data_IF_170911691584
#
_entry.id   IF_170911691584
#
_cell.length_a   1.000
_cell.length_b   1.000
_cell.length_c   1.000
_cell.angle_alpha   90.00
_cell.angle_beta   90.00
_cell.angle_gamma   90.00
#
_symmetry.space_group_name_H-M   'P 1'
#
loop_
_entity.id
_entity.type
_entity.pdbx_description
1 polymer ?
#
# COMPACT_ATOMS: atom_id res chain seq x y z
N UNK A 1 -16.58 0.04 -0.26
CA UNK A 1 -16.43 1.38 -1.18
C UNK A 1 -15.33 2.29 -0.93
N UNK A 2 -14.90 2.32 0.51
CA UNK A 2 -13.72 3.37 0.34
C UNK A 2 -12.34 3.01 0.19
N UNK A 3 -11.97 1.36 -0.42
CA UNK A 3 -10.62 1.02 -0.78
C UNK A 3 -10.44 1.49 -2.59
N UNK A 4 -11.65 1.73 -2.95
CA UNK A 4 -12.01 2.21 -4.64
C UNK A 4 -11.56 3.41 -4.56
N UNK A 5 -12.13 4.54 -3.53
CA UNK A 5 -12.15 6.07 -3.87
C UNK A 5 -10.22 6.10 -3.69
N UNK A 6 -9.74 5.44 -2.61
CA UNK A 6 -8.51 5.75 -2.19
C UNK A 6 -7.45 5.54 -3.44
N UNK A 7 -7.83 4.25 -4.29
CA UNK A 7 -6.72 3.71 -5.89
C UNK A 7 -6.87 4.92 -6.76
N UNK A 8 -8.04 5.47 -6.50
CA UNK A 8 -8.62 6.18 -7.65
C UNK A 8 -7.87 7.74 -7.06
N UNK A 9 -7.26 7.55 -5.93
CA UNK A 9 -6.27 9.20 -5.68
C UNK A 9 -4.98 9.13 -5.59
N UNK A 10 -5.04 7.91 -5.27
CA UNK A 10 -3.66 7.56 -5.17
C UNK A 10 -3.11 7.08 -7.06
N UNK A 11 -4.07 7.21 -7.96
CA UNK A 11 -3.23 7.02 -9.45
C UNK A 11 -2.82 8.82 -9.78
N UNK A 12 -3.78 9.78 -9.09
CA UNK A 12 -3.66 11.01 -9.49
C UNK A 12 -2.41 11.59 -8.97
N UNK A 13 -1.64 10.83 -7.36
CA UNK A 13 -0.91 11.52 -6.94
C UNK A 13 0.49 10.56 -7.41
N UNK A 14 0.40 9.55 -7.97
CA UNK A 14 1.75 8.69 -8.55
C UNK A 14 2.50 9.90 -9.94
N UNK A 15 3.32 9.53 -9.71
CA UNK A 15 4.60 9.95 -10.90
C UNK A 15 4.96 9.74 -12.21
N UNK A 16 4.63 9.66 -12.79
CA UNK A 16 4.29 9.12 -14.47
C UNK A 16 5.65 8.49 -14.61
N UNK A 17 6.94 8.90 -14.20
CA UNK A 17 7.88 8.50 -14.33
C UNK A 17 8.49 7.47 -13.65
N UNK A 18 8.45 6.93 -12.24
CA UNK A 18 8.79 6.40 -11.42
C UNK A 18 8.07 5.26 -10.82
N UNK A 19 6.56 5.62 -11.26
CA UNK A 19 5.31 5.17 -10.86
C UNK A 19 5.02 5.16 -9.21
N UNK A 20 5.84 5.93 -8.75
CA UNK A 20 5.53 5.74 -7.23
C UNK A 20 5.03 7.33 -6.48
N UNK A 21 4.34 7.56 -5.20
CA UNK A 21 3.89 8.57 -4.92
C UNK A 21 4.76 9.55 -4.73
N UNK A 22 4.06 10.48 -5.53
CA UNK A 22 4.71 11.68 -5.83
C UNK A 22 5.72 12.65 -4.55
N UNK A 23 6.79 12.34 -4.68
CA UNK A 23 7.79 13.24 -3.62
C UNK A 23 8.24 14.37 -3.81
N UNK A 24 8.61 16.03 -3.24
CA UNK A 24 8.96 17.07 -3.48
C UNK A 24 8.25 16.78 -4.72
N UNK A 25 7.22 17.35 -5.01
CA UNK A 25 6.41 17.23 -6.27
C UNK A 25 7.00 19.05 -6.98
N UNK A 26 7.42 18.77 -8.18
CA UNK A 26 7.44 19.53 -9.38
C UNK A 26 6.21 20.52 -10.25
N UNK A 27 5.71 20.94 -10.67
CA UNK A 27 4.82 21.17 -11.65
C UNK A 27 5.29 21.91 -12.59
N UNK A 28 4.74 21.72 -13.74
CA UNK A 28 5.51 22.39 -14.67
C UNK A 28 4.59 23.37 -15.56
N UNK A 29 4.33 23.94 -16.19
CA UNK A 29 3.49 25.18 -16.83
C UNK A 29 2.54 24.59 -17.97
N UNK A 30 2.70 23.15 -18.18
CA UNK A 30 1.63 22.55 -18.91
C UNK A 30 0.49 21.50 -17.78
N UNK A 31 0.71 21.99 -16.78
CA UNK A 31 -0.15 21.58 -15.43
C UNK A 31 0.31 20.17 -14.94
N UNK A 32 1.47 19.23 -15.64
CA UNK A 32 1.75 17.70 -15.29
C UNK A 32 2.91 18.25 -14.12
N UNK A 33 2.54 17.23 -13.04
CA UNK A 33 3.22 16.68 -11.76
C UNK A 33 3.81 16.18 -11.90
N UNK A 34 5.52 16.23 -11.16
CA UNK A 34 6.09 14.74 -11.34
C UNK A 34 7.24 15.15 -9.88
N UNK A 35 7.87 13.89 -9.86
CA UNK A 35 8.50 14.00 -8.13
C UNK A 35 10.23 14.94 -9.19
N UNK A 36 10.86 15.76 -8.17
CA UNK A 36 11.92 15.98 -8.48
C UNK A 36 12.75 15.54 -8.80
N UNK A 37 13.21 14.64 -8.24
CA UNK A 37 14.36 13.25 -8.67
C UNK A 37 13.89 13.07 -10.28
N UNK A 38 12.42 12.87 -10.52
CA UNK A 38 12.74 12.37 -11.81
C UNK A 38 12.38 13.71 -13.07
N UNK A 39 11.90 14.76 -12.92
CA UNK A 39 11.90 15.57 -13.78
C UNK A 39 13.45 16.61 -13.95
N UNK A 40 14.39 16.16 -12.51
CA UNK A 40 15.75 16.92 -12.92
C UNK A 40 16.76 16.04 -13.24
N UNK A 41 16.50 14.15 -13.46
CA UNK A 41 16.83 13.06 -14.21
C UNK A 41 16.48 13.65 -15.69
N UNK A 42 15.58 13.94 -16.49
CA UNK A 42 15.19 14.18 -17.63
C UNK A 42 15.51 15.46 -18.02
N UNK A 43 15.63 16.49 -17.22
CA UNK A 43 16.56 17.42 -17.48
C UNK A 43 17.90 17.23 -17.62
N UNK A 44 18.33 16.19 -17.71
CA UNK A 44 20.28 16.17 -17.26
C UNK A 44 20.00 15.22 -18.66
N UNK A 45 19.59 14.04 -18.87
CA UNK A 45 19.15 13.84 -19.89
C UNK A 45 19.36 14.31 -21.29
N UNK A 46 18.55 15.28 -21.35
CA UNK A 46 18.29 16.04 -22.38
C UNK A 46 19.65 16.91 -22.95
N UNK A 47 20.85 17.25 -21.99
CA UNK A 47 21.84 18.43 -22.31
C UNK A 47 23.05 17.49 -23.03
N UNK A 48 22.82 16.42 -23.03
CA UNK A 48 24.48 15.80 -23.73
C UNK A 48 24.51 16.23 -24.90
N UNK A 49 24.00 16.61 -25.95
CA UNK A 49 23.90 16.50 -27.13
C UNK A 49 23.66 17.76 -28.09
N UNK A 50 23.12 19.26 -27.48
CA UNK A 50 23.19 20.34 -27.54
C UNK A 50 22.13 21.23 -26.79
N UNK A 51 22.00 22.35 -27.84
CA UNK A 51 21.41 23.11 -26.53
C UNK A 51 19.83 22.67 -26.66
N UNK A 52 19.40 21.49 -26.02
CA UNK A 52 18.44 21.11 -26.33
C UNK A 52 16.94 21.35 -25.09
N UNK A 53 16.19 21.66 -25.33
CA UNK A 53 14.74 22.41 -24.84
C UNK A 53 14.16 21.28 -24.12
N UNK A 54 14.26 21.48 -22.55
CA UNK A 54 13.62 20.03 -21.82
C UNK A 54 11.90 20.24 -22.23
N UNK A 55 11.78 19.33 -22.44
CA UNK A 55 9.92 18.94 -22.53
C UNK A 55 9.44 17.76 -21.99
N UNK A 56 8.44 18.31 -21.66
CA UNK A 56 7.46 17.57 -20.56
C UNK A 56 7.22 15.70 -21.15
N UNK A 57 8.04 15.08 -20.35
CA UNK A 57 7.55 13.85 -20.73
C UNK A 57 6.36 12.99 -20.78
N UNK A 58 5.28 13.60 -20.85
CA UNK A 58 3.57 13.49 -21.20
C UNK A 58 3.32 13.55 -22.17
N UNK A 59 3.16 15.52 -22.08
CA UNK A 59 2.65 16.43 -23.59
C UNK A 59 3.75 16.84 -24.20
N UNK A 60 5.00 16.26 -24.55
CA UNK A 60 6.00 17.43 -25.16
C UNK A 60 5.84 18.64 -25.37
N UNK A 61 5.43 19.28 -24.47
CA UNK A 61 5.39 21.21 -24.36
C UNK A 61 6.67 21.11 -23.77
N UNK A 62 7.14 22.10 -24.63
CA UNK A 62 8.78 22.86 -24.03
C UNK A 62 8.55 23.20 -22.93
N UNK A 63 9.61 23.53 -21.63
CA UNK A 63 9.78 23.84 -20.85
C UNK A 63 10.84 24.49 -20.48
N UNK A 64 11.09 25.47 -19.37
CA UNK A 64 12.77 25.86 -18.64
C UNK A 64 12.35 25.21 -17.33
N UNK A 65 13.59 24.51 -17.18
CA UNK A 65 13.97 24.00 -15.84
C UNK A 65 13.87 24.82 -14.27
N UNK A 66 14.25 26.40 -15.10
CA UNK A 66 14.37 27.34 -13.54
C UNK A 66 12.33 27.18 -13.35
N UNK A 67 11.51 27.33 -14.53
CA UNK A 67 10.41 27.55 -14.33
C UNK A 67 9.55 26.27 -13.48
N UNK A 68 10.63 25.33 -12.94
CA UNK A 68 9.44 24.31 -12.24
C UNK A 68 9.14 24.68 -10.90
N UNK A 69 7.65 24.68 -10.78
CA UNK A 69 7.01 25.53 -9.35
C UNK A 69 7.09 24.20 -8.61
N UNK A 70 7.38 24.05 -6.99
CA UNK A 70 6.66 22.93 -6.09
C UNK A 70 5.37 23.44 -5.59
N UNK A 71 4.83 22.36 -5.76
CA UNK A 71 3.15 21.77 -5.82
C UNK A 71 3.02 21.52 -4.15
N UNK A 72 2.83 21.87 -3.05
CA UNK A 72 2.30 21.98 -1.98
C UNK A 72 0.67 21.53 -2.02
N UNK A 73 -0.19 21.56 -2.18
CA UNK A 73 -1.36 21.23 -2.24
C UNK A 73 -1.38 19.56 -2.92
N UNK A 74 -0.56 19.22 -3.77
CA UNK A 74 -0.30 17.69 -4.31
C UNK A 74 0.58 17.05 -3.56
N UNK A 75 1.51 17.94 -2.56
CA UNK A 75 2.44 17.17 -1.73
C UNK A 75 1.52 17.13 -0.47
N UNK A 76 0.76 18.04 -0.01
CA UNK A 76 -0.51 17.68 1.52
C UNK A 76 -0.86 16.72 1.21
N UNK A 77 -1.57 16.19 -0.30
CA UNK A 77 -2.63 15.08 -0.72
C UNK A 77 -1.69 13.68 -0.52
N UNK A 78 -0.53 13.94 -1.05
CA UNK A 78 -0.02 12.75 -0.86
C UNK A 78 0.11 12.21 0.61
N UNK A 79 0.62 13.19 1.83
CA UNK A 79 0.64 13.10 3.01
C UNK A 79 -0.62 12.75 3.37
N UNK A 80 -1.51 13.40 3.09
CA UNK A 80 -2.89 12.57 3.90
C UNK A 80 -3.42 11.26 3.24
N UNK A 81 -2.49 10.74 2.02
CA UNK A 81 -2.90 9.72 1.64
C UNK A 81 -1.95 8.56 2.16
N UNK A 82 -1.04 8.91 2.82
CA UNK A 82 -0.29 7.91 3.57
C UNK A 82 -0.75 8.07 4.86
N UNK A 83 -1.26 8.66 5.58
CA UNK A 83 -1.81 8.84 7.27
C UNK A 83 -2.89 7.48 6.74
N UNK A 84 -3.62 8.23 5.76
CA UNK A 84 -5.33 7.14 5.99
C UNK A 84 -4.53 5.72 5.50
N UNK A 85 -3.64 5.03 4.87
CA UNK A 85 -2.99 3.72 4.53
C UNK A 85 -2.85 3.26 6.00
N UNK A 86 -2.00 4.34 6.54
CA UNK A 86 -0.98 3.52 7.50
C UNK A 86 -2.08 3.58 8.61
N UNK A 87 -3.63 4.45 9.06
CA UNK A 87 -4.41 3.97 10.00
C UNK A 87 -5.10 3.05 9.50
N UNK A 88 -5.32 2.60 8.20
CA UNK A 88 -6.22 1.57 7.95
C UNK A 88 -5.26 0.24 7.97
N UNK A 89 -3.78 0.16 8.03
CA UNK A 89 -2.98 -1.10 7.87
C UNK A 89 -2.93 -1.20 9.85
N UNK A 90 -2.97 -0.46 10.65
CA UNK A 90 -3.13 -0.42 12.00
C UNK A 90 -4.36 -0.58 12.61
N UNK A 91 -5.90 -0.33 12.15
CA UNK A 91 -7.23 -0.69 12.38
C UNK A 91 -7.06 -2.02 11.59
N UNK A 92 -6.74 -2.79 10.77
CA UNK A 92 -6.54 -3.91 10.09
C UNK A 92 -6.13 -5.27 11.23
N UNK A 93 -4.59 -4.44 11.61
CA UNK A 93 -3.70 -5.31 12.79
C UNK A 93 -4.30 -5.28 13.99
N UNK A 94 -5.05 -4.41 14.43
CA UNK A 94 -6.08 -4.48 15.76
C UNK A 94 -7.46 -5.35 15.68
N UNK A 95 -7.29 -5.54 14.06
CA UNK A 95 -8.93 -6.50 14.30
C UNK A 95 -8.53 -7.60 13.68
N UNK A 96 -6.86 -8.42 13.68
CA UNK A 96 -6.53 -9.84 13.97
C UNK A 96 -6.15 -10.56 14.91
N UNK A 97 -6.68 -11.41 14.91
CA UNK A 97 -6.48 -12.69 15.91
C UNK A 97 -4.88 -12.67 16.17
N UNK A 98 -4.18 -12.51 17.07
CA UNK A 98 -2.67 -12.27 17.85
C UNK A 98 -2.04 -13.53 17.12
N UNK A 99 -2.99 -14.86 17.37
CA UNK A 99 -2.68 -16.25 17.44
C UNK A 99 -3.08 -16.80 15.17
N UNK A 100 -3.77 -16.49 15.00
CA UNK A 100 -4.12 -16.64 13.94
C UNK A 100 -4.26 -16.14 12.57
N UNK A 101 -3.77 -14.70 13.02
CA UNK A 101 -3.82 -13.46 11.95
C UNK A 101 -5.37 -13.67 11.22
N UNK A 102 -6.32 -14.17 11.83
CA UNK A 102 -7.46 -14.18 10.89
C UNK A 102 -8.39 -12.96 11.82
N UNK A 103 -9.25 -12.40 11.21
CA UNK A 103 -10.17 -11.12 11.38
C UNK A 103 -10.80 -11.82 12.53
N UNK A 104 -10.94 -11.07 13.72
CA UNK A 104 -11.73 -10.87 15.14
C UNK A 104 -13.08 -10.84 14.77
N UNK A 105 -13.75 -11.36 14.53
CA UNK A 105 -15.63 -11.20 13.77
C UNK A 105 -16.49 -12.17 14.74
N UNK A 106 -15.94 -12.62 15.95
CA UNK A 106 -17.02 -13.46 16.72
C UNK A 106 -16.66 -12.69 18.15
N UNK A 107 -17.33 -12.97 19.16
CA UNK A 107 -17.71 -12.87 20.42
C UNK A 107 -17.69 -13.96 21.44
N UNK A 108 -16.76 -14.14 22.19
CA UNK A 108 -16.49 -15.23 22.91
C UNK A 108 -17.70 -15.50 23.76
N UNK A 109 -18.40 -16.11 24.17
CA UNK A 109 -19.77 -16.78 24.99
C UNK A 109 -19.47 -16.09 26.72
N UNK A 110 -18.31 -16.94 27.01
CA UNK A 110 -17.77 -16.65 28.24
C UNK A 110 -17.69 -15.30 28.77
N UNK A 111 -16.48 -14.74 27.81
CA UNK A 111 -15.73 -13.46 28.72
C UNK A 111 -16.22 -12.10 27.99
N UNK A 112 -16.96 -12.43 26.80
CA UNK A 112 -16.99 -11.61 25.97
C UNK A 112 -15.98 -10.51 24.88
N UNK A 113 -14.69 -11.47 24.74
CA UNK A 113 -13.84 -10.81 24.23
C UNK A 113 -14.42 -11.14 22.15
N UNK A 114 -13.57 -10.38 21.52
CA UNK A 114 -13.37 -10.71 20.20
C UNK A 114 -12.42 -12.01 19.84
N UNK A 115 -12.90 -12.68 19.22
CA UNK A 115 -12.19 -13.74 18.61
C UNK A 115 -12.06 -13.91 17.36
N UNK A 116 -11.59 -15.32 16.45
CA UNK A 116 -11.75 -15.28 14.71
C UNK A 116 -12.28 -16.61 14.91
N UNK A 117 -12.79 -17.38 13.82
CA UNK A 117 -13.36 -18.30 13.66
C UNK A 117 -12.22 -20.00 13.90
N UNK A 118 -11.21 -19.39 14.15
CA UNK A 118 -10.75 -20.45 14.72
C UNK A 118 -10.36 -20.65 15.84
N UNK A 119 -10.53 -19.63 16.76
CA UNK A 119 -10.52 -19.61 18.05
C UNK A 119 -12.10 -20.02 18.65
N UNK A 120 -13.17 -20.28 17.65
CA UNK A 120 -14.50 -20.42 18.24
C UNK A 120 -14.41 -21.80 18.19
N UNK A 121 -14.09 -22.68 16.81
CA UNK A 121 -13.61 -23.76 16.49
C UNK A 121 -12.97 -24.82 17.24
N UNK A 122 -11.50 -24.11 17.80
CA UNK A 122 -10.62 -24.96 18.76
C UNK A 122 -10.40 -25.00 20.21
N UNK A 123 -12.00 -24.23 20.89
CA UNK A 123 -12.31 -24.21 22.13
C UNK A 123 -10.51 -23.94 22.96
N UNK A 124 -9.53 -23.45 22.30
CA UNK A 124 -8.60 -22.71 22.87
C UNK A 124 -8.77 -21.35 23.82
N UNK A 125 -9.10 -21.48 24.68
CA UNK A 125 -9.15 -20.45 25.61
C UNK A 125 -8.02 -19.15 25.83
N UNK A 126 -8.10 -18.01 25.72
CA UNK A 126 -7.39 -16.66 25.85
C UNK A 126 -6.30 -16.75 26.63
N UNK A 127 -5.61 -17.99 26.14
CA UNK A 127 -3.36 -17.56 26.66
C UNK A 127 -2.88 -19.05 26.19
N UNK A 128 -2.34 -18.90 24.84
CA UNK A 128 -1.32 -19.81 24.48
C UNK A 128 -0.10 -19.47 24.40
N UNK A 129 0.77 -19.97 25.04
CA UNK A 129 2.33 -18.99 24.99
C UNK A 129 2.83 -19.70 23.85
N UNK A 130 4.56 -18.89 23.77
CA UNK A 130 4.88 -19.41 22.33
C UNK A 130 5.75 -20.49 22.15
N UNK A 131 5.28 -21.60 22.72
CA UNK A 131 5.46 -23.32 22.55
C UNK A 131 4.04 -23.83 21.35
N UNK A 132 3.14 -23.05 21.77
CA UNK A 132 1.75 -24.02 20.83
C UNK A 132 1.66 -23.76 19.92
N UNK A 133 1.98 -22.41 18.95
CA UNK A 133 2.25 -22.67 17.52
C UNK A 133 3.37 -23.23 16.40
N UNK A 134 3.96 -24.46 17.13
CA UNK A 134 4.88 -25.86 16.60
C UNK A 134 3.82 -26.37 16.20
N UNK A 135 2.77 -26.80 17.21
CA UNK A 135 2.16 -28.12 17.17
C UNK A 135 1.09 -27.71 16.05
N UNK A 136 0.71 -26.64 15.77
CA UNK A 136 -0.53 -26.48 14.78
C UNK A 136 -0.06 -25.93 13.56
N UNK A 137 1.61 -26.09 13.12
CA UNK A 137 1.29 -25.60 12.10
C UNK A 137 2.52 -27.29 11.43
N UNK A 138 2.28 -28.02 12.07
CA UNK A 138 2.29 -29.42 11.70
C UNK A 138 1.35 -30.01 11.90
N UNK A 139 -0.19 -29.93 12.12
CA UNK A 139 -1.29 -30.33 11.81
C UNK A 139 -2.40 -30.23 10.64
N UNK A 140 -1.71 -28.79 10.33
CA UNK A 140 -2.42 -27.93 9.08
C UNK A 140 -1.25 -28.65 7.95
N UNK A 141 -0.05 -28.89 8.03
CA UNK A 141 0.30 -29.22 6.53
C UNK A 141 0.30 -31.07 6.49
N UNK A 142 -0.50 -31.62 7.43
CA UNK A 142 -1.05 -32.63 6.91
C UNK A 142 -2.48 -32.67 6.39
N UNK A 143 -3.05 -31.75 7.11
CA UNK A 143 -4.56 -31.65 6.44
C UNK A 143 -4.62 -31.55 5.30
N UNK A 144 -3.64 -30.15 4.98
CA UNK A 144 -3.72 -29.52 2.89
C UNK A 144 -3.31 -30.54 2.75
N UNK A 145 -2.36 -31.74 2.73
CA UNK A 145 -2.15 -33.27 2.03
C UNK A 145 -3.55 -34.00 1.82
N UNK A 146 -4.48 -33.62 2.63
CA UNK A 146 -5.34 -34.69 2.32
C UNK A 146 -6.73 -33.91 1.40
N UNK A 147 -6.41 -32.95 1.47
CA UNK A 147 -7.78 -31.94 0.96
C UNK A 147 -7.30 -31.33 -0.35
N UNK A 148 -6.13 -31.74 -0.93
CA UNK A 148 -5.90 -31.60 -1.99
C UNK A 148 -5.87 -33.23 -3.18
N UNK A 149 -6.18 -34.07 -2.55
CA UNK A 149 -6.78 -35.14 -2.91
C UNK A 149 -7.95 -35.31 -3.71
N UNK A 150 -9.12 -34.70 -2.76
CA UNK A 150 -10.24 -34.91 -2.83
C UNK A 150 -11.17 -34.06 -3.94
N UNK A 151 -10.64 -32.96 -4.98
CA UNK A 151 -10.61 -31.82 -5.54
C UNK A 151 -9.80 -32.11 -7.16
N UNK A 152 -9.87 -33.78 -7.48
CA UNK A 152 -9.42 -33.97 -8.21
C UNK A 152 -10.51 -34.90 -9.14
N UNK A 153 -12.01 -34.21 -9.54
CA UNK A 153 -12.40 -35.50 -10.08
C UNK A 153 -12.67 -34.48 -11.41
#
# INVERSE_FOLDING_TARGET
>A
MASGILVNIQEKVTCPICLELLTETRSLDCGHTFSQACITANNKESKTGQEGESSCPLCRVSYEPKNLRPNRHVANIVERLREVRLSLEVEQKENLCTHHKEKLLLSCKEDGKAICWLCEESQQRHDLTREDSKRYSKTRSRSLQSSVIKFKF
#
